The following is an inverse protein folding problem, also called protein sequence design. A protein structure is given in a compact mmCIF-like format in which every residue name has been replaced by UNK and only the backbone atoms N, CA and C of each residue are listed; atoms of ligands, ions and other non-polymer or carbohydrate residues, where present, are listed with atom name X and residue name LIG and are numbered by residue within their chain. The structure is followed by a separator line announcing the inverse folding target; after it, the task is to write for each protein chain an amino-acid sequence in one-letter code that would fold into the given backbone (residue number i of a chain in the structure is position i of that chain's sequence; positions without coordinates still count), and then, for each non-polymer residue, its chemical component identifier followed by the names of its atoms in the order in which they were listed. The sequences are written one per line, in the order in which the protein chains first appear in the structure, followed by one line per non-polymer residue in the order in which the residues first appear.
data_IF_303192915036
#
_entry.id   IF_303192915036
#
_cell.length_a   1.000
_cell.length_b   1.000
_cell.length_c   1.000
_cell.angle_alpha   90.00
_cell.angle_beta   90.00
_cell.angle_gamma   90.00
#
_symmetry.space_group_name_H-M   'P 1'
#
loop_
_entity.id
_entity.type
_entity.pdbx_description
1 polymer ?
#
# COMPACT_ATOMS: atom_id res chain seq x y z
N UNK A 1 50.15 -26.70 9.04
CA UNK A 1 50.44 -25.75 8.58
C UNK A 1 49.53 -24.79 8.43
N UNK A 2 49.47 -23.42 8.66
CA UNK A 2 48.38 -22.84 8.88
C UNK A 2 48.10 -22.13 7.25
N UNK A 3 46.69 -21.93 6.44
CA UNK A 3 46.86 -21.08 5.62
C UNK A 3 45.60 -19.92 6.07
N UNK A 4 46.71 -18.66 5.79
CA UNK A 4 46.52 -17.67 6.67
C UNK A 4 45.26 -16.48 5.93
N UNK A 5 44.58 -16.19 6.17
CA UNK A 5 43.83 -14.52 5.91
C UNK A 5 43.92 -13.96 4.73
N UNK A 6 43.61 -12.60 4.41
CA UNK A 6 43.92 -11.20 4.10
C UNK A 6 43.62 -11.43 2.37
N UNK A 7 42.75 -10.41 1.45
CA UNK A 7 42.51 -9.51 2.13
C UNK A 7 41.52 -8.40 1.04
N UNK A 8 40.24 -7.88 1.10
CA UNK A 8 39.85 -6.51 0.32
C UNK A 8 40.39 -6.40 -0.59
N UNK A 9 38.95 -5.78 -1.49
CA UNK A 9 39.21 -5.09 -2.49
C UNK A 9 37.86 -4.34 -2.71
N UNK A 10 37.71 -3.37 -1.55
CA UNK A 10 36.66 -1.84 -1.30
C UNK A 10 37.14 -0.96 -2.86
N UNK A 11 35.44 -1.45 -3.74
CA UNK A 11 35.07 -0.02 -4.71
C UNK A 11 34.60 0.96 -4.02
N UNK A 12 35.38 1.88 -3.28
CA UNK A 12 34.74 3.39 -2.88
C UNK A 12 34.15 3.62 -4.02
N UNK A 13 33.26 3.97 -4.96
CA UNK A 13 33.31 5.40 -5.56
C UNK A 13 32.12 6.12 -5.56
N UNK A 14 32.72 7.31 -4.52
CA UNK A 14 32.56 8.47 -3.89
C UNK A 14 32.17 9.24 -5.08
N UNK A 15 31.93 10.42 -5.36
CA UNK A 15 31.96 11.68 -6.18
C UNK A 15 30.64 11.68 -7.78
N UNK A 16 30.38 12.81 -7.60
CA UNK A 16 30.20 13.91 -7.36
C UNK A 16 28.66 14.29 -6.91
N UNK A 17 28.08 15.35 -6.32
CA UNK A 17 27.29 15.60 -5.93
C UNK A 17 26.22 16.73 -7.29
N UNK A 18 24.80 16.05 -7.31
CA UNK A 18 23.95 17.07 -8.04
C UNK A 18 23.15 17.89 -7.10
N UNK A 19 23.33 19.31 -6.86
CA UNK A 19 22.50 20.15 -6.17
C UNK A 19 20.79 19.89 -5.78
N UNK A 20 20.95 19.62 -4.79
CA UNK A 20 19.77 19.41 -4.42
C UNK A 20 19.12 20.97 -4.61
N UNK A 21 17.69 21.29 -5.50
CA UNK A 21 17.70 22.71 -5.21
C UNK A 21 16.29 22.47 -4.41
N UNK A 22 16.49 22.64 -2.55
CA UNK A 22 15.63 23.04 -1.96
C UNK A 22 14.33 23.66 -2.46
N UNK A 23 13.47 22.95 -3.18
CA UNK A 23 12.50 23.60 -3.73
C UNK A 23 11.49 24.30 -2.29
N UNK A 24 10.62 25.18 -2.31
CA UNK A 24 9.80 26.10 -0.91
C UNK A 24 9.27 24.99 -0.38
N UNK A 25 9.21 24.65 1.00
CA UNK A 25 8.63 24.74 2.05
C UNK A 25 6.73 25.09 1.67
N UNK A 26 5.88 24.45 1.40
CA UNK A 26 4.58 24.50 1.48
C UNK A 26 4.12 24.05 0.29
N UNK A 27 3.27 22.54 1.03
CA UNK A 27 1.56 22.68 1.19
C UNK A 27 1.48 21.36 1.81
N UNK A 28 0.84 21.49 3.05
CA UNK A 28 -0.40 20.65 3.95
C UNK A 28 -0.98 19.89 2.25
N UNK A 29 -0.91 18.59 2.29
CA UNK A 29 -1.69 18.09 1.44
C UNK A 29 -3.15 18.03 2.01
N UNK A 30 -4.12 18.65 1.36
CA UNK A 30 -5.34 18.93 1.93
C UNK A 30 -6.17 17.39 1.37
N UNK A 31 -7.31 16.91 2.03
CA UNK A 31 -7.88 15.67 2.44
C UNK A 31 -8.01 15.09 0.77
N UNK A 32 -8.10 15.92 -0.30
CA UNK A 32 -8.91 15.85 -1.56
C UNK A 32 -7.50 15.89 -2.60
N UNK A 33 -6.74 15.97 -2.40
CA UNK A 33 -5.58 16.12 -3.64
C UNK A 33 -5.43 14.59 -4.30
N UNK A 34 -6.50 14.12 -4.78
CA UNK A 34 -6.27 13.05 -5.74
C UNK A 34 -5.16 11.67 -5.33
N UNK A 35 -5.43 11.01 -4.62
CA UNK A 35 -4.28 10.05 -5.00
C UNK A 35 -4.40 9.43 -6.17
N UNK A 36 -3.09 8.88 -6.52
CA UNK A 36 -2.92 9.30 -8.11
C UNK A 36 -3.18 7.10 -8.09
N UNK A 37 -4.46 7.39 -9.38
CA UNK A 37 -4.79 6.04 -9.92
C UNK A 37 -3.62 4.97 -9.60
N UNK A 38 -2.42 4.94 -9.72
CA UNK A 38 -0.95 4.44 -9.79
C UNK A 38 -0.56 4.18 -8.50
N UNK A 39 -1.38 4.58 -7.40
CA UNK A 39 -0.28 4.36 -6.20
C UNK A 39 -1.40 3.01 -5.48
N UNK A 40 -0.21 2.28 -5.19
CA UNK A 40 -0.75 0.52 -4.53
C UNK A 40 -1.28 1.02 -3.49
N UNK A 41 -2.41 -0.93 -3.02
CA UNK A 41 -2.84 -0.30 -2.18
C UNK A 41 -2.54 -0.22 -0.81
N UNK A 42 -2.70 0.57 0.44
CA UNK A 42 -2.57 0.92 1.22
C UNK A 42 -1.35 2.40 1.78
N UNK A 43 -1.76 2.96 2.75
CA UNK A 43 -0.70 4.57 2.45
C UNK A 43 0.44 4.54 2.75
N UNK A 44 0.77 5.68 1.54
CA UNK A 44 2.34 5.77 1.38
C UNK A 44 2.76 5.50 0.33
N UNK A 45 3.85 5.70 -0.43
CA UNK A 45 4.80 5.68 -1.39
C UNK A 45 5.85 4.94 -0.39
N UNK A 46 5.48 3.71 -0.23
CA UNK A 46 6.54 2.70 0.15
C UNK A 46 7.01 1.88 -0.90
N UNK A 47 8.78 1.95 -0.73
CA UNK A 47 9.31 1.47 -2.01
C UNK A 47 9.42 -0.01 -1.26
N UNK A 48 9.02 -1.26 -1.76
CA UNK A 48 8.66 -2.45 -1.69
C UNK A 48 7.38 -2.72 -0.22
N UNK A 49 6.94 -2.17 0.06
CA UNK A 49 5.85 -2.38 1.42
C UNK A 49 4.64 -2.49 0.90
N UNK A 50 3.87 -2.00 -0.35
CA UNK A 50 2.58 -1.85 -0.61
C UNK A 50 2.69 -2.79 -2.37
N UNK A 51 4.11 -3.15 -2.46
CA UNK A 51 4.51 -4.34 -4.17
C UNK A 51 3.49 -5.22 -3.67
N UNK A 52 3.42 -5.97 -2.64
CA UNK A 52 3.14 -7.31 -2.13
C UNK A 52 1.26 -7.61 -1.82
N UNK A 53 0.67 -6.22 -1.62
CA UNK A 53 -0.99 -6.25 -1.68
C UNK A 53 -0.82 -6.32 -3.34
N UNK A 54 -2.19 -6.86 -3.58
CA UNK A 54 -2.68 -6.99 -4.48
C UNK A 54 -3.32 -5.97 -5.15
N UNK A 55 -3.31 -5.60 -6.23
CA UNK A 55 -3.56 -4.37 -6.72
C UNK A 55 -5.11 -4.62 -7.81
N UNK A 56 -5.29 -6.13 -7.71
CA UNK A 56 -6.48 -6.70 -8.53
C UNK A 56 -6.34 -7.98 -8.76
N UNK A 57 -7.66 -8.22 -9.13
CA UNK A 57 -7.94 -9.88 -9.03
C UNK A 57 -8.86 -10.20 -10.67
N UNK A 58 -9.03 -11.18 -11.40
CA UNK A 58 -9.48 -11.67 -12.29
C UNK A 58 -10.11 -10.39 -12.89
N UNK A 59 -9.91 -9.13 -13.78
CA UNK A 59 -9.70 -8.31 -14.24
C UNK A 59 -10.44 -7.06 -13.40
N UNK A 60 -10.58 -7.37 -12.23
CA UNK A 60 -10.99 -6.36 -11.83
C UNK A 60 -9.99 -5.15 -11.29
N UNK A 61 -10.27 -4.08 -11.13
CA UNK A 61 -9.17 -2.82 -10.36
C UNK A 61 -9.93 -2.83 -9.15
N UNK A 62 -8.62 -3.20 -7.68
CA UNK A 62 -9.50 -3.01 -6.63
C UNK A 62 -8.78 -1.41 -6.00
N UNK A 63 -7.72 -0.86 -6.49
CA UNK A 63 -7.15 0.36 -6.19
C UNK A 63 -8.59 1.30 -5.79
N UNK A 64 -9.72 1.58 -6.34
CA UNK A 64 -10.73 2.46 -5.82
C UNK A 64 -11.00 2.20 -4.18
N UNK A 65 -11.17 1.04 -4.28
CA UNK A 65 -12.06 0.16 -2.96
C UNK A 65 -10.77 0.13 -1.93
N UNK A 66 -9.59 0.37 -2.23
CA UNK A 66 -8.69 0.53 -1.49
C UNK A 66 -8.49 1.97 -0.84
N UNK A 67 -8.39 3.14 -1.97
CA UNK A 67 -8.49 4.34 -0.93
C UNK A 67 -9.60 4.83 -0.14
N UNK A 68 -10.47 4.26 -0.48
CA UNK A 68 -11.88 4.19 0.34
C UNK A 68 -11.51 3.64 1.68
N UNK A 69 -10.94 2.71 1.72
CA UNK A 69 -10.47 1.82 3.10
C UNK A 69 -9.55 2.44 3.61
N UNK A 70 -8.35 3.34 3.04
CA UNK A 70 -7.34 3.89 3.62
C UNK A 70 -8.17 5.16 4.05
N UNK A 71 -8.89 5.62 3.13
CA UNK A 71 -9.62 7.03 3.93
C UNK A 71 -10.49 6.73 4.90
N UNK A 72 -11.16 5.72 5.44
CA UNK A 72 -12.37 5.28 6.35
C UNK A 72 -11.10 4.87 7.67
N UNK A 73 -9.52 4.79 7.67
CA UNK A 73 -8.67 4.63 8.28
C UNK A 73 -8.46 5.62 8.89
N UNK A 74 -8.97 7.29 8.26
CA UNK A 74 -8.42 8.23 8.59
C UNK A 74 -8.86 9.05 9.88
N UNK A 75 -10.67 8.24 10.01
CA UNK A 75 -11.46 9.07 11.05
C UNK A 75 -11.24 8.13 12.13
N UNK A 76 -11.08 8.55 13.25
CA UNK A 76 -11.06 8.05 14.31
C UNK A 76 -11.91 7.81 15.24
N UNK A 77 -13.12 8.16 14.54
CA UNK A 77 -14.45 7.43 15.08
C UNK A 77 -15.11 6.27 14.34
N UNK A 78 -14.72 6.50 12.85
CA UNK A 78 -15.91 5.15 12.20
C UNK A 78 -15.70 3.50 12.84
N UNK A 79 -13.73 3.47 13.70
CA UNK A 79 -13.55 2.41 14.12
C UNK A 79 -13.04 1.60 12.36
N UNK A 80 -12.20 0.98 13.43
CA UNK A 80 -11.50 -0.62 12.01
C UNK A 80 -12.43 -1.48 11.42
N UNK A 81 -13.26 -2.13 12.63
CA UNK A 81 -13.84 -2.75 11.92
C UNK A 81 -15.04 -2.48 10.83
N UNK A 82 -15.74 -1.21 11.05
CA UNK A 82 -16.39 -0.76 10.27
C UNK A 82 -16.25 -0.48 8.52
N UNK A 83 -14.71 -0.40 8.86
CA UNK A 83 -13.97 -0.15 7.31
C UNK A 83 -13.74 -1.14 6.65
N UNK A 84 -13.61 -2.18 7.65
CA UNK A 84 -12.90 -3.77 7.22
C UNK A 84 -14.32 -4.38 6.17
N UNK A 85 -15.28 -4.13 7.20
CA UNK A 85 -16.54 -4.70 6.48
C UNK A 85 -17.28 -3.73 5.20
N UNK A 86 -16.63 -2.42 5.05
CA UNK A 86 -17.43 -1.42 3.98
C UNK A 86 -16.49 -1.94 2.86
N UNK A 87 -14.87 -2.26 3.51
CA UNK A 87 -14.11 -2.78 2.43
C UNK A 87 -14.43 -4.26 1.11
N UNK A 88 -14.75 -4.92 1.94
CA UNK A 88 -15.27 -6.49 1.63
C UNK A 88 -16.25 -6.26 0.90
N UNK A 89 -17.20 -5.93 1.35
CA UNK A 89 -18.61 -5.54 0.47
C UNK A 89 -18.52 -5.04 -1.08
N UNK A 90 -17.27 -3.95 -0.39
CA UNK A 90 -17.41 -2.89 -1.88
C UNK A 90 -16.33 -4.09 -2.78
N UNK A 91 -15.21 -4.81 -2.52
CA UNK A 91 -14.89 -5.88 -3.29
C UNK A 91 -15.73 -6.63 -3.86
N UNK A 92 -16.82 -7.09 -2.68
CA UNK A 92 -17.51 -8.30 -3.27
C UNK A 92 -18.84 -7.36 -4.51
N UNK A 93 -19.27 -6.20 -4.50
CA UNK A 93 -19.70 -5.90 -5.41
C UNK A 93 -18.87 -5.63 -6.86
N UNK A 94 -17.62 -5.33 -6.60
CA UNK A 94 -16.64 -5.43 -7.90
C UNK A 94 -16.82 -6.70 -8.66
N UNK A 95 -16.97 -7.60 -7.82
CA UNK A 95 -16.51 -8.70 -8.33
C UNK A 95 -17.61 -9.49 -9.00
N UNK A 96 -18.70 -8.56 -9.48
CA UNK A 96 -19.85 -9.06 -10.44
C UNK A 96 -19.82 -8.64 -11.49
N UNK A 97 -19.10 -7.98 -11.97
CA UNK A 97 -17.79 -7.67 -13.85
C UNK A 97 -16.96 -8.24 -13.68
N UNK A 98 -16.50 -8.98 -12.59
CA UNK A 98 -15.40 -9.90 -12.46
C UNK A 98 -15.08 -11.47 -13.96
N UNK A 99 -14.18 -11.25 -14.83
CA UNK A 99 -14.34 -12.42 -15.47
C UNK A 99 -14.75 -14.10 -14.93
N UNK A 100 -14.00 -13.92 -12.87
CA UNK A 100 -14.65 -15.27 -12.59
C UNK A 100 -14.98 -14.96 -11.41
N UNK A 101 -16.34 -14.70 -11.37
CA UNK A 101 -17.01 -13.73 -10.24
C UNK A 101 -16.97 -14.54 -8.67
N UNK A 102 -16.66 -16.38 -8.60
CA UNK A 102 -16.74 -16.71 -7.50
C UNK A 102 -15.19 -17.16 -6.69
N UNK A 103 -13.90 -17.30 -8.20
CA UNK A 103 -12.94 -16.52 -7.16
C UNK A 103 -12.38 -15.34 -7.08
N UNK A 104 -13.00 -14.20 -7.35
CA UNK A 104 -13.14 -13.06 -7.15
C UNK A 104 -13.73 -12.84 -5.84
N UNK A 105 -14.62 -13.24 -5.67
CA UNK A 105 -15.38 -13.27 -4.23
C UNK A 105 -14.21 -13.96 -3.32
N UNK A 106 -13.88 -14.98 -3.40
CA UNK A 106 -12.91 -15.74 -2.61
C UNK A 106 -11.23 -15.31 -2.49
N UNK A 107 -11.07 -14.47 -3.33
CA UNK A 107 -9.91 -13.14 -3.14
C UNK A 107 -10.50 -12.18 -2.16
N UNK A 108 -11.55 -11.56 -2.59
CA UNK A 108 -11.96 -10.48 -1.74
C UNK A 108 -11.81 -11.34 0.07
N UNK A 109 -12.39 -11.92 0.26
CA UNK A 109 -12.46 -12.68 1.59
C UNK A 109 -11.13 -12.77 1.92
N UNK A 110 -9.94 -13.34 1.42
CA UNK A 110 -8.65 -13.00 1.26
C UNK A 110 -7.98 -11.78 1.86
N UNK A 111 -8.27 -10.81 1.23
CA UNK A 111 -8.05 -9.22 1.41
C UNK A 111 -8.53 -8.87 2.59
N UNK A 112 -9.87 -9.08 2.80
CA UNK A 112 -10.38 -8.66 4.03
C UNK A 112 -9.51 -9.85 5.62
N UNK A 113 -9.45 -10.59 4.96
CA UNK A 113 -8.72 -11.60 6.26
C UNK A 113 -7.07 -10.65 6.21
N UNK A 114 -6.51 -10.58 5.51
CA UNK A 114 -5.41 -9.67 5.40
C UNK A 114 -5.50 -8.41 6.23
N UNK A 115 -6.21 -7.44 5.92
CA UNK A 115 -6.74 -6.40 6.63
C UNK A 115 -7.08 -6.49 8.04
N UNK A 116 -7.56 -7.48 8.19
CA UNK A 116 -8.05 -7.90 9.64
C UNK A 116 -6.88 -8.03 10.65
N UNK A 117 -5.97 -8.69 9.69
CA UNK A 117 -4.78 -9.34 10.76
C UNK A 117 -3.59 -8.39 10.72
N UNK A 118 -3.38 -7.89 9.94
CA UNK A 118 -2.11 -6.91 9.33
C UNK A 118 -2.45 -5.42 9.13
N UNK A 119 -3.81 -5.08 9.34
CA UNK A 119 -4.21 -3.50 8.94
C UNK A 119 -4.19 -2.74 10.03
N UNK A 120 -3.83 -1.63 10.50
CA UNK A 120 -3.66 -0.72 11.67
C UNK A 120 -2.45 -0.33 12.64
N UNK A 121 -1.27 -0.71 11.85
CA UNK A 121 -0.38 -0.50 12.66
C UNK A 121 0.18 0.92 13.05
N UNK A 122 -0.49 2.09 12.79
CA UNK A 122 -0.39 3.64 12.83
C UNK A 122 -1.49 3.88 14.00
N UNK A 123 -1.11 3.45 15.21
CA UNK A 123 -1.90 4.26 16.33
C UNK A 123 -2.13 5.80 16.15
N UNK A 124 -2.69 6.21 15.91
CA UNK A 124 -3.06 7.44 15.79
C UNK A 124 -3.51 7.89 17.12
N UNK A 125 -2.53 8.83 17.54
CA UNK A 125 -2.02 9.24 18.63
C UNK A 125 -3.31 10.47 19.07
#
# INVERSE_FOLDING_TARGET
MTLRSLLLAATVVCLSPLAAEAGPLGKKPSPSDSCPWWRPCGPGETYGGNKRVPQGAFGIDIRPACERHDRCYEDPTTGRKVCDDAFLRELRCMCESSTHPWLCKRAAKLGYIGVRLFGGGSKSN
#
